data_IF_664859126212
#
_entry.id   IF_664859126212
#
_cell.length_a   1.000
_cell.length_b   1.000
_cell.length_c   1.000
_cell.angle_alpha   90.00
_cell.angle_beta   90.00
_cell.angle_gamma   90.00
#
_symmetry.space_group_name_H-M   'P 1'
#
loop_
_entity.id
_entity.type
_entity.pdbx_description
1 polymer ?
#
# COMPACT_ATOMS: atom_id res chain seq x y z
N UNK A 1 -0.34 4.69 -51.58
CA UNK A 1 -0.09 4.86 -50.68
C UNK A 1 -1.36 5.29 -49.71
N UNK A 2 -1.99 4.16 -48.71
CA UNK A 2 -3.10 4.50 -48.59
C UNK A 2 -2.96 4.20 -46.65
N UNK A 3 -3.24 5.65 -46.59
CA UNK A 3 -2.78 6.16 -44.92
C UNK A 3 -3.48 5.47 -44.09
N UNK A 4 -2.75 4.67 -43.79
CA UNK A 4 -3.00 3.81 -41.93
C UNK A 4 -2.98 5.16 -40.55
N UNK A 5 -4.05 6.03 -41.21
CA UNK A 5 -4.44 6.42 -39.72
C UNK A 5 -5.63 6.48 -39.31
N UNK A 6 -5.57 5.24 -38.08
CA UNK A 6 -6.98 5.16 -37.37
C UNK A 6 -7.13 3.96 -36.70
N UNK A 7 -6.52 3.82 -35.54
CA UNK A 7 -7.10 2.93 -34.16
C UNK A 7 -7.16 4.06 -32.99
N UNK A 8 -6.14 4.95 -32.84
CA UNK A 8 -6.08 5.43 -31.82
C UNK A 8 -7.03 6.19 -30.71
N UNK A 9 -8.25 7.24 -32.02
CA UNK A 9 -8.99 7.90 -31.85
C UNK A 9 -10.64 7.21 -31.15
N UNK A 10 -10.58 6.22 -31.54
CA UNK A 10 -11.87 5.06 -30.86
C UNK A 10 -11.46 4.72 -29.89
N UNK A 11 -10.38 4.23 -29.23
CA UNK A 11 -9.77 3.25 -27.95
C UNK A 11 -10.13 4.37 -27.10
N UNK A 12 -9.32 5.56 -27.56
CA UNK A 12 -9.21 6.63 -26.32
C UNK A 12 -10.78 7.29 -26.16
N UNK A 13 -11.55 7.33 -26.72
CA UNK A 13 -13.01 7.66 -26.45
C UNK A 13 -13.81 6.93 -25.12
N UNK A 14 -13.39 5.66 -25.49
CA UNK A 14 -13.86 4.47 -24.92
C UNK A 14 -13.51 4.45 -23.63
N UNK A 15 -12.32 4.31 -23.58
CA UNK A 15 -11.35 4.23 -21.95
C UNK A 15 -11.76 5.89 -21.52
N UNK A 16 -11.98 6.86 -21.92
CA UNK A 16 -12.48 8.47 -20.73
C UNK A 16 -13.86 7.79 -20.54
N UNK A 17 -14.60 7.47 -21.37
CA UNK A 17 -16.28 6.98 -21.05
C UNK A 17 -16.15 5.92 -20.10
N UNK A 18 -15.36 4.88 -19.95
CA UNK A 18 -15.30 4.20 -18.71
C UNK A 18 -14.41 4.42 -17.86
N UNK A 19 -13.63 5.04 -17.56
CA UNK A 19 -12.70 5.55 -16.56
C UNK A 19 -14.23 6.48 -16.05
N UNK A 20 -14.81 7.39 -16.71
CA UNK A 20 -15.90 8.60 -16.31
C UNK A 20 -17.07 7.95 -15.54
N UNK A 21 -17.64 6.40 -16.09
CA UNK A 21 -18.77 5.72 -15.49
C UNK A 21 -18.18 4.65 -14.38
N UNK A 22 -16.96 4.64 -14.17
CA UNK A 22 -16.68 4.20 -12.98
C UNK A 22 -15.82 4.70 -12.26
N UNK A 23 -15.47 5.58 -12.69
CA UNK A 23 -14.89 7.30 -11.59
C UNK A 23 -15.18 7.09 -10.01
N UNK A 24 -16.64 7.09 -9.35
CA UNK A 24 -17.25 6.83 -8.48
C UNK A 24 -16.40 5.70 -6.98
N UNK A 25 -16.68 4.70 -7.74
CA UNK A 25 -16.27 3.23 -7.61
C UNK A 25 -15.26 3.01 -6.97
N UNK A 26 -13.90 3.90 -8.05
CA UNK A 26 -12.60 3.77 -7.92
C UNK A 26 -12.34 4.21 -6.90
N UNK A 27 -12.67 5.51 -6.55
CA UNK A 27 -12.74 6.69 -5.74
C UNK A 27 -12.96 6.12 -4.01
N UNK A 28 -13.92 5.54 -3.80
CA UNK A 28 -14.02 4.68 -2.99
C UNK A 28 -13.79 3.54 -2.45
N UNK A 29 -13.08 2.62 -3.47
CA UNK A 29 -12.43 1.38 -3.16
C UNK A 29 -10.80 2.39 -2.63
N UNK A 30 -10.03 3.14 -3.66
CA UNK A 30 -8.88 3.32 -3.31
C UNK A 30 -8.85 4.16 -1.58
N UNK A 31 -10.28 5.10 -1.53
CA UNK A 31 -10.10 5.72 0.29
C UNK A 31 -10.11 4.51 1.13
N UNK A 32 -10.70 3.27 0.93
CA UNK A 32 -10.83 2.38 2.04
C UNK A 32 -9.61 1.77 2.00
N UNK A 33 -9.13 1.53 0.95
CA UNK A 33 -7.99 0.48 0.63
C UNK A 33 -6.46 1.45 1.06
N UNK A 34 -6.77 2.80 1.22
CA UNK A 34 -6.29 3.80 1.80
C UNK A 34 -5.97 4.06 3.66
N UNK A 35 -7.38 4.17 3.76
CA UNK A 35 -7.67 3.73 4.77
C UNK A 35 -7.60 3.06 5.67
N UNK A 36 -7.77 2.05 5.15
CA UNK A 36 -6.78 0.62 6.26
C UNK A 36 -5.32 -0.10 6.17
N UNK A 37 -4.86 0.80 4.78
CA UNK A 37 -3.31 0.58 4.95
C UNK A 37 -2.69 1.65 6.34
N UNK A 38 -3.49 2.95 6.22
CA UNK A 38 -3.37 3.54 7.50
C UNK A 38 -3.33 2.97 9.24
N UNK A 39 -4.40 2.45 9.04
CA UNK A 39 -4.48 1.37 10.08
C UNK A 39 -3.83 0.69 10.45
N UNK A 40 -3.34 -0.29 9.36
CA UNK A 40 -2.14 -1.65 9.58
C UNK A 40 -1.23 -1.13 9.73
N UNK A 41 -0.36 0.59 9.30
CA UNK A 41 0.85 1.03 9.70
C UNK A 41 0.87 1.79 11.47
N UNK A 42 -0.62 1.81 11.61
CA UNK A 42 -0.71 2.34 12.97
C UNK A 42 -0.48 0.66 13.82
N UNK A 43 -0.95 -0.26 13.88
CA UNK A 43 -0.92 -1.74 14.51
C UNK A 43 0.68 -2.04 14.31
N UNK A 44 1.58 -1.79 12.79
CA UNK A 44 3.11 -1.78 13.32
C UNK A 44 3.54 -1.30 14.11
N UNK A 45 3.68 0.00 14.40
CA UNK A 45 3.87 1.11 15.54
C UNK A 45 4.39 0.19 17.14
N UNK A 46 2.77 -1.14 16.94
CA UNK A 46 2.78 -1.43 18.31
C UNK A 46 2.89 -3.11 18.17
N UNK A 47 3.77 -3.43 17.37
CA UNK A 47 3.86 -4.69 17.31
C UNK A 47 5.14 -5.58 17.30
N UNK A 48 5.48 -6.31 18.52
CA UNK A 48 6.44 -6.46 19.07
C UNK A 48 7.20 -8.10 18.49
N UNK A 49 6.45 -8.99 17.80
CA UNK A 49 7.07 -9.81 17.08
C UNK A 49 7.52 -9.51 15.32
N UNK A 50 8.53 -9.55 15.05
CA UNK A 50 9.21 -9.38 13.65
C UNK A 50 8.28 -10.29 12.54
N UNK A 51 7.49 -11.78 12.87
CA UNK A 51 6.59 -12.26 12.37
C UNK A 51 5.10 -11.28 12.54
N UNK A 52 5.24 -11.02 12.77
CA UNK A 52 3.63 -9.85 13.00
C UNK A 52 4.11 -8.53 11.80
N UNK A 53 4.84 -7.97 12.28
CA UNK A 53 6.00 -6.71 11.54
C UNK A 53 5.71 -7.18 10.15
N UNK A 54 6.44 -8.20 9.88
CA UNK A 54 6.45 -8.93 8.27
C UNK A 54 4.82 -9.36 7.75
N UNK A 55 4.11 -9.86 8.11
CA UNK A 55 2.63 -10.02 7.92
C UNK A 55 2.14 -8.86 8.14
N UNK A 56 2.11 -7.74 8.63
CA UNK A 56 1.19 -6.09 8.55
C UNK A 56 2.01 -5.77 7.39
N UNK A 57 3.34 -5.69 7.10
CA UNK A 57 4.44 -4.88 5.81
C UNK A 57 3.44 -5.43 4.76
N UNK A 58 3.22 -6.93 4.18
CA UNK A 58 2.96 -7.53 3.26
C UNK A 58 1.51 -6.92 3.35
N UNK A 59 0.63 -7.00 4.16
CA UNK A 59 -0.78 -6.59 4.02
C UNK A 59 -0.74 -4.87 3.37
N UNK A 60 0.45 -4.34 4.00
CA UNK A 60 0.09 -2.63 3.71
C UNK A 60 1.00 -2.57 2.53
N UNK A 61 2.00 -3.21 1.86
CA UNK A 61 1.67 -3.06 0.40
C UNK A 61 0.78 -3.58 -0.57
N UNK A 62 -0.11 -4.71 -0.12
CA UNK A 62 -1.27 -5.31 -0.77
C UNK A 62 -1.83 -3.94 -0.52
N UNK A 63 -2.60 -3.49 0.49
CA UNK A 63 -3.30 -2.07 0.14
C UNK A 63 -3.47 -0.82 -0.73
N UNK A 64 -1.79 -0.76 -0.81
CA UNK A 64 -1.37 0.70 -1.48
C UNK A 64 -1.54 -0.01 -2.89
N UNK A 65 -0.85 -0.89 -3.75
CA UNK A 65 -1.31 -1.74 -4.83
C UNK A 65 -2.64 -1.55 -4.85
N UNK A 66 -3.19 -1.86 -4.61
CA UNK A 66 -4.81 -1.67 -4.37
C UNK A 66 -5.36 0.21 -4.83
N UNK A 67 -5.06 0.33 -3.71
CA UNK A 67 -5.35 2.07 -3.90
C UNK A 67 -4.17 2.69 -4.81
N UNK A 68 -3.34 2.20 -5.48
CA UNK A 68 -2.32 2.56 -6.76
C UNK A 68 -3.50 1.96 -7.76
N UNK A 69 -3.78 1.29 -8.29
CA UNK A 69 -4.93 0.61 -8.89
C UNK A 69 -5.19 1.51 -9.19
N UNK A 70 -6.35 1.44 -8.34
CA UNK A 70 -8.08 2.03 -8.22
C UNK A 70 -7.63 3.72 -8.78
N UNK A 71 -6.18 4.62 -8.05
CA UNK A 71 -6.54 5.57 -8.65
C UNK A 71 -5.95 5.94 -10.28
N UNK A 72 -5.45 5.09 -10.44
CA UNK A 72 -4.96 4.95 -12.29
C UNK A 72 -6.39 4.46 -13.23
N UNK A 73 -7.35 3.72 -11.94
CA UNK A 73 -8.70 3.37 -13.03
C UNK A 73 -9.64 4.58 -12.84
N UNK A 74 -9.16 5.49 -12.07
CA UNK A 74 -10.33 6.58 -11.48
C UNK A 74 -9.86 8.23 -12.38
N UNK A 75 -8.67 7.93 -13.12
CA UNK A 75 -8.26 8.60 -13.87
C UNK A 75 -7.63 8.70 -15.36
N UNK A 76 -6.85 9.64 -15.95
CA UNK A 76 -6.85 9.08 -17.37
C UNK A 76 -5.31 9.40 -17.18
N UNK A 77 -4.60 10.51 -16.54
CA UNK A 77 -3.08 10.88 -16.38
C UNK A 77 -2.61 9.99 -15.44
N UNK A 78 -1.32 9.80 -16.07
CA UNK A 78 -0.62 8.61 -14.76
C UNK A 78 -0.08 8.87 -13.71
N UNK A 79 0.74 10.00 -13.66
CA UNK A 79 1.82 10.38 -12.51
C UNK A 79 1.21 11.98 -11.89
N UNK A 80 0.15 11.64 -11.31
CA UNK A 80 -0.56 12.80 -10.54
C UNK A 80 0.56 12.77 -8.98
N UNK A 81 0.28 13.92 -8.43
CA UNK A 81 0.80 13.97 -7.16
C UNK A 81 0.44 12.69 -6.32
N UNK A 82 -0.94 12.31 -5.95
CA UNK A 82 -1.32 11.74 -5.52
C UNK A 82 -0.69 9.97 -5.95
N UNK A 83 -0.90 9.73 -6.96
CA UNK A 83 -0.20 8.63 -6.96
C UNK A 83 1.29 8.66 -6.99
N UNK A 84 1.77 9.66 -6.93
CA UNK A 84 3.22 9.67 -6.95
C UNK A 84 4.28 9.42 -5.13
N UNK A 85 3.00 10.26 -4.44
CA UNK A 85 2.76 9.84 -2.92
C UNK A 85 2.58 8.83 -2.59
N UNK A 86 1.09 8.19 -2.94
CA UNK A 86 1.03 6.43 -3.07
C UNK A 86 2.03 5.63 -3.49
N UNK A 87 2.76 5.61 -4.73
CA UNK A 87 4.28 4.85 -4.96
C UNK A 87 5.42 5.09 -3.70
N UNK A 88 6.03 6.68 -3.18
CA UNK A 88 6.68 6.80 -2.50
C UNK A 88 6.42 5.61 -1.01
N UNK A 89 4.95 6.02 -0.78
CA UNK A 89 4.78 5.62 0.50
C UNK A 89 5.11 3.53 0.84
N UNK A 90 4.62 3.24 -0.48
CA UNK A 90 4.62 1.81 -0.66
C UNK A 90 5.82 1.65 -1.18
N UNK A 91 7.11 1.92 -1.38
CA UNK A 91 8.23 1.82 -1.40
C UNK A 91 8.99 1.92 -0.49
N UNK A 92 8.97 3.01 0.75
CA UNK A 92 9.29 3.19 2.23
C UNK A 92 8.75 1.95 2.78
N UNK A 93 7.52 1.41 2.73
CA UNK A 93 6.98 0.34 3.25
C UNK A 93 7.86 -0.75 2.67
N UNK A 94 8.00 -1.26 1.62
CA UNK A 94 8.25 -2.70 1.15
C UNK A 94 10.10 -2.37 1.63
N UNK A 95 10.80 -1.57 1.36
CA UNK A 95 12.27 -0.77 2.86
C UNK A 95 12.61 -1.39 3.86
N UNK A 96 11.34 -1.39 4.81
CA UNK A 96 11.28 -1.62 6.22
C UNK A 96 10.89 -3.43 5.88
N UNK A 97 9.93 -3.52 5.09
CA UNK A 97 9.83 -5.18 4.66
C UNK A 97 11.31 -5.95 5.06
N UNK A 98 12.05 -5.28 3.53
CA UNK A 98 13.03 -6.48 3.56
C UNK A 98 13.97 -6.32 5.10
N UNK A 99 13.92 -5.28 5.23
CA UNK A 99 14.70 -5.18 6.42
C UNK A 99 14.25 -6.59 7.50
N UNK A 100 12.84 -6.53 7.67
CA UNK A 100 12.69 -7.16 8.89
C UNK A 100 12.68 -8.72 7.93
N UNK A 101 12.57 -8.75 6.89
CA UNK A 101 12.61 -10.34 6.24
C UNK A 101 14.33 -10.45 6.11
N UNK A 102 15.10 -9.66 6.44
CA UNK A 102 16.50 -10.15 6.51
C UNK A 102 16.87 -10.07 7.73
N UNK A 103 16.04 -9.68 9.09
CA UNK A 103 15.93 -10.18 10.54
C UNK A 103 15.90 -11.64 10.58
N UNK A 104 14.45 -11.83 10.03
CA UNK A 104 13.97 -13.23 10.24
C UNK A 104 15.32 -14.31 9.67
N UNK A 105 15.64 -14.11 8.69
CA UNK A 105 16.83 -15.16 7.93
C UNK A 105 18.15 -15.16 8.85
N UNK A 106 18.73 -13.80 9.92
CA UNK A 106 19.57 -13.71 10.40
C UNK A 106 19.45 -14.44 11.76
N UNK A 107 18.09 -14.70 11.99
CA UNK A 107 17.74 -15.08 13.11
C UNK A 107 17.29 -16.62 13.15
N UNK A 108 17.04 -17.13 11.87
CA UNK A 108 16.60 -18.44 11.78
C UNK A 108 18.10 -19.54 11.51
N UNK A 109 19.29 -18.61 10.57
CA UNK A 109 20.52 -19.16 10.35
C UNK A 109 21.57 -18.71 10.83
N UNK A 110 21.53 -18.21 12.09
CA UNK A 110 22.22 -17.83 12.84
C UNK A 110 23.90 -18.64 13.02
N UNK A 111 23.62 -19.57 13.65
CA UNK A 111 24.86 -20.57 13.62
C UNK A 111 25.53 -21.13 12.33
N UNK A 112 25.07 -21.35 12.25
CA UNK A 112 25.23 -21.93 10.13
C UNK A 112 25.98 -20.84 9.48
N UNK A 113 25.22 -19.46 9.24
CA UNK A 113 25.71 -18.31 9.02
C UNK A 113 26.77 -17.48 9.23
N UNK A 114 27.50 -17.98 10.70
CA UNK A 114 28.20 -17.60 11.77
C UNK A 114 29.68 -18.19 11.23
N UNK A 115 29.50 -19.75 10.70
CA UNK A 115 30.53 -20.43 10.66
C UNK A 115 30.93 -20.29 9.38
N UNK A 116 30.12 -19.95 8.75
CA UNK A 116 29.86 -19.35 6.83
C UNK A 116 30.69 -18.68 6.62
N UNK A 117 30.73 -17.42 7.16
CA UNK A 117 30.91 -16.29 7.54
C UNK A 117 32.52 -15.97 8.09
N UNK A 118 33.19 -16.85 8.83
CA UNK A 118 34.24 -16.85 9.85
C UNK A 118 33.77 -15.56 10.95
N UNK A 119 33.02 -15.58 11.26
CA UNK A 119 31.98 -14.60 11.90
C UNK A 119 32.00 -14.76 13.34
N UNK A 120 31.55 -14.41 14.53
CA UNK A 120 31.09 -14.34 15.62
C UNK A 120 29.54 -14.67 16.26
N UNK A 121 29.23 -15.03 16.43
CA UNK A 121 27.23 -15.04 16.60
C UNK A 121 27.51 -13.53 17.19
N UNK A 122 28.19 -13.26 18.11
CA UNK A 122 28.09 -11.56 18.40
C UNK A 122 27.94 -10.71 17.52
N UNK A 123 28.98 -10.89 16.23
CA UNK A 123 28.72 -10.29 15.00
C UNK A 123 27.23 -9.83 14.18
N UNK A 124 26.75 -11.11 14.30
CA UNK A 124 25.24 -11.55 13.93
C UNK A 124 24.37 -10.71 14.57
N UNK A 125 24.59 -10.77 15.88
CA UNK A 125 23.32 -10.23 16.96
C UNK A 125 23.32 -8.62 16.96
N UNK A 126 24.70 -8.15 16.34
CA UNK A 126 24.93 -6.48 16.24
C UNK A 126 24.67 -6.39 15.05
N UNK A 127 24.76 -7.31 13.89
CA UNK A 127 23.94 -6.84 12.25
C UNK A 127 22.16 -6.79 13.12
N UNK A 128 22.04 -7.56 13.51
CA UNK A 128 20.41 -8.04 13.87
C UNK A 128 20.03 -6.83 14.40
N UNK A 129 20.41 -5.98 15.33
CA UNK A 129 20.27 -4.95 16.34
C UNK A 129 20.06 -3.47 15.18
N UNK A 130 21.43 -3.54 14.35
CA UNK A 130 21.27 -2.38 13.24
C UNK A 130 20.27 -2.57 12.22
N UNK A 131 19.96 -3.97 12.03
CA UNK A 131 18.84 -3.99 11.21
C UNK A 131 16.89 -3.71 11.69
N UNK A 132 16.68 -3.75 13.16
CA UNK A 132 15.85 -3.21 13.75
C UNK A 132 16.31 -1.84 13.74
N UNK A 133 17.29 -1.40 14.56
CA UNK A 133 17.07 0.15 14.59
C UNK A 133 16.80 0.67 13.11
N UNK A 134 17.27 0.06 12.32
CA UNK A 134 17.25 0.63 10.42
C UNK A 134 15.57 0.65 10.40
N UNK A 135 14.98 -0.19 10.29
CA UNK A 135 13.39 -0.42 10.30
C UNK A 135 12.67 0.57 10.79
N UNK A 136 12.76 0.70 12.07
CA UNK A 136 12.03 1.71 13.03
C UNK A 136 11.87 3.11 12.47
N UNK A 137 13.42 3.26 12.31
CA UNK A 137 13.72 4.86 11.55
C UNK A 137 13.04 5.37 9.87
N UNK A 138 12.80 3.81 9.42
CA UNK A 138 12.01 3.67 8.30
C UNK A 138 10.16 3.69 8.45
N UNK A 139 10.25 3.14 9.66
CA UNK A 139 9.20 3.54 10.08
C UNK A 139 8.29 4.75 10.91
N UNK A 140 9.16 5.56 11.35
CA UNK A 140 9.28 7.05 11.97
C UNK A 140 9.11 7.67 10.50
N UNK A 141 10.18 7.54 9.78
CA UNK A 141 9.81 8.45 8.38
C UNK A 141 8.38 7.94 7.36
N UNK A 142 8.27 6.88 7.58
CA UNK A 142 6.76 6.52 6.96
C UNK A 142 5.58 6.98 7.62
N UNK A 143 5.93 7.29 9.05
CA UNK A 143 4.90 8.11 10.05
C UNK A 143 4.68 9.39 9.34
N UNK A 144 5.87 9.89 9.01
CA UNK A 144 5.59 11.58 9.14
C UNK A 144 5.40 11.47 7.60
N UNK A 145 5.90 11.16 6.57
CA UNK A 145 5.17 10.74 5.58
C UNK A 145 3.36 10.73 5.56
N UNK A 146 2.92 10.01 6.36
CA UNK A 146 1.33 9.90 5.97
C UNK A 146 0.55 10.79 6.72
N UNK A 147 1.66 11.55 7.92
CA UNK A 147 0.79 13.21 8.15
C UNK A 147 0.86 13.87 6.96
N UNK A 148 1.73 14.23 6.18
CA UNK A 148 1.79 14.86 4.94
C UNK A 148 1.28 14.57 4.08
N UNK A 149 1.15 13.35 3.86
CA UNK A 149 0.29 12.92 2.46
C UNK A 149 -1.24 12.78 2.70
N UNK A 150 -1.52 12.80 3.97
CA UNK A 150 -3.12 13.27 4.84
C UNK A 150 -3.69 13.94 3.75
N UNK A 151 -3.25 15.00 3.70
CA UNK A 151 -3.68 16.53 3.14
C UNK A 151 -3.79 16.27 1.45
N UNK A 152 -2.71 15.71 0.54
CA UNK A 152 -2.77 15.01 -0.86
C UNK A 152 -3.95 14.00 -0.81
N UNK A 153 -3.85 12.83 -0.05
CA UNK A 153 -5.10 11.92 -0.18
C UNK A 153 -6.67 12.92 -0.38
N UNK A 154 -6.76 13.90 1.09
CA UNK A 154 -8.02 14.77 1.37
C UNK A 154 -8.41 15.55 0.08
N UNK A 155 -7.49 16.34 -1.00
CA UNK A 155 -7.56 17.41 -1.53
C UNK A 155 -8.25 16.25 -2.58
N UNK A 156 -7.51 14.69 -3.13
CA UNK A 156 -7.68 14.81 -4.68
C UNK A 156 -9.05 14.52 -4.24
N UNK A 157 -9.64 13.84 -2.98
CA UNK A 157 -11.13 13.07 -2.61
C UNK A 157 -11.82 13.75 -2.44
N UNK A 158 -11.42 15.18 -2.21
CA UNK A 158 -12.85 16.59 -2.00
C UNK A 158 -12.89 16.89 -3.95
N UNK A 159 -11.63 17.36 -4.38
CA UNK A 159 -12.36 17.39 -5.80
C UNK A 159 -12.44 16.31 -6.90
N UNK A 160 -12.09 15.77 -6.36
CA UNK A 160 -13.03 13.93 -7.33
C UNK A 160 -14.43 14.43 -6.95
N UNK A 161 -15.26 14.31 -5.74
CA UNK A 161 -16.36 14.03 -5.21
C UNK A 161 -17.31 15.66 -5.71
N UNK A 162 -16.68 16.72 -5.90
CA UNK A 162 -16.99 17.90 -6.34
C UNK A 162 -17.84 17.34 -7.58
N UNK A 163 -17.17 16.51 -8.45
CA UNK A 163 -17.97 16.78 -9.82
C UNK A 163 -18.69 15.08 -10.15
N UNK A 164 -18.84 14.80 -8.43
CA UNK A 164 -19.88 13.88 -9.14
C UNK A 164 -21.50 14.00 -8.94
N UNK A 165 -22.14 13.66 -9.97
CA UNK A 165 -23.74 13.93 -10.09
C UNK A 165 -24.79 12.86 -8.78
N UNK A 166 -25.71 13.14 -8.37
CA UNK A 166 -25.92 12.31 -7.65
C UNK A 166 -25.95 10.77 -7.67
N UNK A 167 -26.52 10.03 -8.60
CA UNK A 167 -26.39 8.66 -8.90
C UNK A 167 -24.66 8.25 -8.81
N UNK A 168 -23.64 8.92 -8.88
CA UNK A 168 -22.24 8.93 -8.49
C UNK A 168 -21.95 8.79 -6.81
N UNK A 169 -22.71 9.76 -6.13
CA UNK A 169 -22.86 10.23 -4.77
C UNK A 169 -23.45 8.92 -4.30
N UNK A 170 -24.70 8.22 -5.08
CA UNK A 170 -25.06 7.20 -4.26
C UNK A 170 -23.84 5.94 -4.32
N UNK A 171 -23.34 5.52 -5.47
CA UNK A 171 -22.13 4.68 -5.83
C UNK A 171 -21.36 5.04 -5.06
N UNK A 172 -20.66 5.69 -4.86
CA UNK A 172 -19.60 5.75 -3.89
C UNK A 172 -19.74 5.86 -2.58
N UNK A 173 -21.16 5.98 -2.32
CA UNK A 173 -21.13 5.88 -0.43
C UNK A 173 -21.13 4.20 -0.29
N UNK A 174 -22.21 3.43 -1.15
CA UNK A 174 -22.70 2.05 -1.45
C UNK A 174 -21.04 1.12 -1.29
N UNK A 175 -20.01 1.63 -2.81
CA UNK A 175 -18.83 1.67 -2.38
C UNK A 175 -18.29 1.45 -1.46
N UNK A 176 -17.96 2.64 -0.57
CA UNK A 176 -17.21 2.81 0.10
C UNK A 176 -17.20 1.78 1.28
N UNK A 177 -19.01 1.32 1.57
CA UNK A 177 -19.31 0.52 2.94
C UNK A 177 -18.55 -1.11 2.45
N UNK A 178 -19.13 -1.43 1.51
CA UNK A 178 -18.69 -2.92 0.73
C UNK A 178 -17.24 -2.83 0.69
N UNK A 179 -16.50 -1.54 0.42
CA UNK A 179 -14.78 -2.03 0.49
C UNK A 179 -13.96 -1.79 1.78
N UNK A 180 -14.36 -0.84 2.64
CA UNK A 180 -14.50 -1.10 3.99
C UNK A 180 -14.79 -2.57 4.58
N UNK A 181 -15.30 -3.26 4.52
CA UNK A 181 -15.69 -4.23 5.07
C UNK A 181 -14.88 -5.41 4.62
N UNK A 182 -14.59 -5.20 3.10
CA UNK A 182 -13.89 -6.04 2.39
C UNK A 182 -12.36 -5.67 2.87
N UNK A 183 -11.74 -4.84 3.24
CA UNK A 183 -10.67 -4.86 3.37
C UNK A 183 -10.32 -4.94 5.00
N UNK A 184 -11.21 -4.80 5.57
CA UNK A 184 -11.62 -5.33 7.20
C UNK A 184 -11.30 -7.07 6.91
N UNK A 185 -12.03 -7.74 6.66
CA UNK A 185 -11.94 -8.95 6.50
C UNK A 185 -10.69 -9.53 5.66
N UNK A 186 -10.32 -9.19 5.11
CA UNK A 186 -8.75 -9.11 4.05
C UNK A 186 -7.67 -8.59 5.39
N UNK A 187 -7.62 -7.52 5.92
CA UNK A 187 -6.23 -7.94 6.92
C UNK A 187 -6.93 -8.75 8.32
N UNK A 188 -7.76 -9.25 8.87
CA UNK A 188 -8.22 -10.40 9.47
C UNK A 188 -7.78 -11.50 9.04
N UNK A 189 -8.14 -11.99 7.92
CA UNK A 189 -7.82 -13.48 7.60
C UNK A 189 -6.05 -13.16 7.30
N UNK A 190 -5.16 -12.13 6.39
CA UNK A 190 -4.03 -12.19 5.86
C UNK A 190 -3.45 -12.15 7.37
N UNK A 191 -3.77 -11.22 8.86
CA UNK A 191 -2.68 -11.28 9.78
C UNK A 191 -2.85 -12.21 10.96
N UNK A 192 -3.82 -12.32 10.97
CA UNK A 192 -4.49 -12.83 12.84
C UNK A 192 -5.24 -14.28 11.99
N UNK A 193 -5.65 -14.83 11.16
CA UNK A 193 -5.94 -16.39 10.56
C UNK A 193 -4.63 -17.72 11.06
N UNK A 194 -3.61 -17.33 10.99
CA UNK A 194 -2.46 -18.39 11.09
C UNK A 194 -2.59 -18.20 13.16
N UNK A 195 -3.29 -18.72 13.86
CA UNK A 195 -3.37 -18.87 15.06
C UNK A 195 -3.59 -20.33 15.64
N UNK A 196 -4.45 -21.02 14.77
CA UNK A 196 -5.61 -22.16 15.04
C UNK A 196 -5.22 -23.53 14.21
N UNK A 197 -3.78 -23.80 13.75
CA UNK A 197 -3.39 -24.66 13.55
C UNK A 197 -2.22 -25.68 14.29
#
# INVERSE_FOLDING_TARGET
MTDTRRPEHRVRIHRDTLVEMNRAVYVARRNSAYGRAVQVLRALGKAESPELRGRLYRVAVRLLDDAIRDTRMSQIAHDTPLVLFLKLLREAIQTAQALIGNELHIGRDSPDLARALGQSSSTLRLARAFIEKSENDVLESITEMLVFGRTVVRQDTRERRSLFNDDERRRYRLNTRESRQFYAELVEREVYSEGNA
#
